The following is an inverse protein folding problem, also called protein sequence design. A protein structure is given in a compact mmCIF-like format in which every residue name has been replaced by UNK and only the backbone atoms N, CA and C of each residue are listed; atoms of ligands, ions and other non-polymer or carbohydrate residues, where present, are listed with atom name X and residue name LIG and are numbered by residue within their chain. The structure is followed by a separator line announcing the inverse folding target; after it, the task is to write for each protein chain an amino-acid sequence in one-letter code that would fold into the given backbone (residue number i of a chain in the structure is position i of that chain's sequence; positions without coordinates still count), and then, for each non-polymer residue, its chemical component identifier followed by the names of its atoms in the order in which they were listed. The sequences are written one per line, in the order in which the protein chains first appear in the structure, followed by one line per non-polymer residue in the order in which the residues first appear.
data_IF_402058692865
#
_entry.id   IF_402058692865
#
_cell.length_a   1.000
_cell.length_b   1.000
_cell.length_c   1.000
_cell.angle_alpha   90.00
_cell.angle_beta   90.00
_cell.angle_gamma   90.00
#
_symmetry.space_group_name_H-M   'P 1'
#
loop_
_entity.id
_entity.type
_entity.pdbx_description
1 polymer ?
#
# COMPACT_ATOMS: atom_id res chain seq x y z
N UNK A 1 -25.35 80.64 -19.30
CA UNK A 1 -26.74 80.82 -19.23
C UNK A 1 -27.31 79.72 -19.97
N UNK A 2 -27.70 78.81 -18.92
CA UNK A 2 -29.14 78.26 -18.57
C UNK A 2 -29.92 78.02 -19.87
N UNK A 3 -30.91 76.98 -19.97
CA UNK A 3 -31.14 76.35 -19.19
C UNK A 3 -31.69 74.60 -19.64
N UNK A 4 -32.28 74.03 -18.39
CA UNK A 4 -32.55 72.49 -18.56
C UNK A 4 -33.77 71.75 -19.40
N UNK A 5 -33.10 70.46 -19.61
CA UNK A 5 -34.25 69.03 -19.75
C UNK A 5 -35.48 69.29 -21.18
N UNK A 6 -35.44 67.99 -21.35
CA UNK A 6 -36.56 67.03 -21.68
C UNK A 6 -36.24 65.91 -21.93
N UNK A 7 -36.53 64.40 -20.98
CA UNK A 7 -36.03 63.27 -21.29
C UNK A 7 -36.92 62.94 -22.30
N UNK A 8 -36.16 61.42 -23.49
CA UNK A 8 -36.94 61.07 -24.09
C UNK A 8 -36.10 59.76 -23.97
N UNK A 9 -37.29 58.60 -22.69
CA UNK A 9 -36.89 57.07 -23.00
C UNK A 9 -36.64 56.47 -24.47
N UNK A 10 -35.74 55.75 -24.53
CA UNK A 10 -35.91 54.79 -25.63
C UNK A 10 -35.34 52.89 -24.87
N UNK A 11 -35.59 52.75 -25.31
CA UNK A 11 -35.91 51.55 -24.76
C UNK A 11 -34.16 50.53 -25.08
N UNK A 12 -34.02 50.31 -23.58
CA UNK A 12 -32.04 49.53 -23.67
C UNK A 12 -32.89 48.07 -23.77
N UNK A 13 -32.69 47.05 -25.23
CA UNK A 13 -32.74 45.83 -25.39
C UNK A 13 -31.41 45.02 -24.29
N UNK A 14 -31.58 44.58 -23.20
CA UNK A 14 -30.33 44.00 -22.76
C UNK A 14 -30.09 42.91 -23.67
N UNK A 15 -28.60 43.15 -24.64
CA UNK A 15 -28.09 41.73 -24.88
C UNK A 15 -27.46 40.86 -23.95
N UNK A 16 -28.77 39.82 -23.26
CA UNK A 16 -27.68 38.77 -23.09
C UNK A 16 -26.44 37.77 -23.54
N UNK A 17 -25.48 38.83 -23.37
CA UNK A 17 -24.48 38.07 -23.69
C UNK A 17 -24.40 36.64 -22.95
N UNK A 18 -24.63 35.51 -23.14
CA UNK A 18 -24.82 33.81 -22.53
C UNK A 18 -23.26 33.67 -22.79
N UNK A 19 -22.63 33.84 -21.36
CA UNK A 19 -21.59 32.97 -21.37
C UNK A 19 -21.46 31.82 -21.76
N UNK A 20 -20.57 31.95 -22.83
CA UNK A 20 -20.27 30.51 -23.26
C UNK A 20 -18.57 30.08 -22.43
N UNK A 21 -19.33 28.91 -21.88
CA UNK A 21 -18.39 28.45 -21.04
C UNK A 21 -17.72 27.76 -21.80
N UNK A 22 -15.90 28.62 -22.21
CA UNK A 22 -14.76 28.02 -23.15
C UNK A 22 -14.57 26.39 -22.00
N UNK A 23 -14.73 25.88 -22.37
CA UNK A 23 -14.20 24.62 -21.88
C UNK A 23 -12.69 24.50 -22.25
N UNK A 24 -12.06 24.97 -21.06
CA UNK A 24 -10.46 24.96 -21.10
C UNK A 24 -10.38 23.44 -21.39
N UNK A 25 -8.82 23.93 -22.47
CA UNK A 25 -8.12 22.29 -22.97
C UNK A 25 -7.77 21.97 -22.09
N UNK A 26 -7.79 22.29 -20.87
CA UNK A 26 -7.33 21.33 -19.57
C UNK A 26 -8.59 20.60 -18.93
N UNK A 27 -9.40 20.54 -19.25
CA UNK A 27 -10.78 19.43 -18.98
C UNK A 27 -10.26 18.42 -20.18
N UNK A 28 -10.05 18.86 -21.21
CA UNK A 28 -9.92 17.75 -22.32
C UNK A 28 -8.79 16.69 -21.95
N UNK A 29 -7.46 17.98 -21.53
CA UNK A 29 -5.97 16.59 -20.98
C UNK A 29 -6.49 16.41 -19.63
N UNK A 30 -7.43 16.73 -18.63
CA UNK A 30 -7.70 15.88 -17.76
C UNK A 30 -8.51 14.82 -17.54
N UNK A 31 -9.27 14.86 -19.16
CA UNK A 31 -9.90 13.76 -19.20
C UNK A 31 -9.30 12.14 -20.16
N UNK A 32 -8.25 13.16 -20.71
CA UNK A 32 -7.17 12.12 -21.48
C UNK A 32 -5.87 11.05 -20.32
N UNK A 33 -6.06 11.80 -18.98
CA UNK A 33 -5.67 10.67 -18.01
C UNK A 33 -6.37 9.63 -17.51
N UNK A 34 -5.85 8.11 -18.14
CA UNK A 34 -6.31 7.22 -17.64
C UNK A 34 -7.68 6.84 -17.97
N UNK A 35 -7.95 7.01 -19.62
CA UNK A 35 -9.30 6.28 -20.04
C UNK A 35 -8.97 4.93 -19.87
N UNK A 36 -9.11 4.28 -19.03
CA UNK A 36 -9.76 2.79 -19.18
C UNK A 36 -9.96 2.27 -19.98
N UNK A 37 -9.01 1.71 -21.15
CA UNK A 37 -9.97 1.09 -22.54
C UNK A 37 -11.13 0.85 -22.38
N UNK A 38 -12.32 0.26 -23.42
CA UNK A 38 -13.59 0.58 -23.27
C UNK A 38 -13.94 -1.69 -22.77
N UNK A 39 -13.44 -1.94 -23.66
CA UNK A 39 -13.05 -3.64 -23.40
C UNK A 39 -11.86 -3.74 -22.29
N UNK A 40 -12.30 -3.27 -21.54
CA UNK A 40 -10.75 -3.82 -20.09
C UNK A 40 -11.59 -3.14 -18.87
N UNK A 41 -11.13 -3.74 -17.79
CA UNK A 41 -11.19 -3.41 -16.28
C UNK A 41 -10.03 -2.96 -15.86
N UNK A 42 -9.85 -1.88 -14.83
CA UNK A 42 -8.95 -2.03 -14.26
C UNK A 42 -8.86 -2.81 -12.89
N UNK A 43 -7.43 -3.42 -12.53
CA UNK A 43 -7.90 -3.98 -11.20
C UNK A 43 -6.36 -4.24 -10.49
N UNK A 44 -6.52 -4.76 -9.33
CA UNK A 44 -5.56 -4.35 -8.40
C UNK A 44 -4.36 -5.35 -8.85
N UNK A 45 -3.34 -4.91 -8.12
CA UNK A 45 -2.05 -5.98 -8.13
C UNK A 45 -1.89 -6.31 -6.46
N UNK A 46 -1.75 -7.81 -6.25
CA UNK A 46 -1.83 -8.41 -4.94
C UNK A 46 -0.76 -9.02 -4.88
N UNK A 47 0.01 -9.45 -3.41
CA UNK A 47 1.53 -10.14 -3.51
C UNK A 47 0.94 -11.11 -2.40
N UNK A 48 1.69 -12.27 -2.41
CA UNK A 48 1.76 -13.91 -1.91
C UNK A 48 3.32 -13.96 -1.77
N UNK A 49 3.30 -14.02 -1.19
CA UNK A 49 4.98 -14.04 -0.11
C UNK A 49 5.35 -15.87 0.68
N UNK A 50 5.22 -16.75 0.15
CA UNK A 50 5.47 -18.05 0.50
C UNK A 50 7.09 -18.64 1.43
N UNK A 51 7.76 -17.72 1.28
CA UNK A 51 8.95 -16.95 1.65
C UNK A 51 9.16 -16.88 3.44
N UNK A 52 9.40 -18.00 4.40
CA UNK A 52 9.44 -17.51 6.08
C UNK A 52 10.38 -16.77 6.76
N UNK A 53 11.54 -16.21 5.60
CA UNK A 53 13.08 -15.89 6.27
C UNK A 53 12.89 -14.47 5.40
N UNK A 54 12.44 -14.26 4.00
CA UNK A 54 12.37 -13.81 3.23
C UNK A 54 12.23 -12.63 3.08
N UNK A 55 11.58 -11.60 3.48
CA UNK A 55 11.13 -10.00 3.06
C UNK A 55 11.33 -9.88 1.14
N UNK A 56 10.45 -9.87 0.43
CA UNK A 56 10.98 -8.95 -0.56
C UNK A 56 10.14 -8.19 -0.95
N UNK A 57 11.21 -6.81 -1.48
CA UNK A 57 10.93 -5.64 -2.49
C UNK A 57 11.09 -6.15 -3.63
N UNK A 58 10.03 -5.54 -4.37
CA UNK A 58 9.88 -5.81 -5.93
C UNK A 58 8.97 -4.21 -6.35
N UNK A 59 9.04 -4.68 -8.07
CA UNK A 59 8.67 -3.78 -8.38
C UNK A 59 8.05 -4.43 -10.16
N UNK A 60 6.66 -3.89 -10.24
CA UNK A 60 5.72 -4.80 -11.60
C UNK A 60 5.64 -4.08 -12.74
N UNK A 61 5.45 -4.21 -13.54
CA UNK A 61 5.36 -3.62 -14.78
C UNK A 61 4.41 -4.23 -16.31
N UNK A 62 3.45 -3.35 -16.96
CA UNK A 62 2.65 -4.08 -17.91
C UNK A 62 3.63 -3.70 -19.20
N UNK A 63 3.62 -5.11 -19.62
CA UNK A 63 5.05 -5.29 -20.83
C UNK A 63 4.44 -5.39 -22.02
N UNK A 64 2.78 -5.62 -21.91
CA UNK A 64 2.06 -6.15 -22.98
C UNK A 64 2.22 -5.80 -24.31
N UNK A 65 2.37 -4.40 -24.64
CA UNK A 65 2.21 -3.73 -25.43
C UNK A 65 4.35 -3.64 -26.14
N UNK A 66 5.04 -4.38 -25.46
CA UNK A 66 6.19 -4.12 -26.06
C UNK A 66 7.65 -3.63 -25.16
N UNK A 67 7.01 -3.31 -23.70
CA UNK A 67 8.44 -2.80 -22.76
C UNK A 67 8.09 -1.34 -22.13
N UNK A 68 6.75 -1.17 -21.56
CA UNK A 68 6.63 -0.34 -20.93
C UNK A 68 7.48 0.27 -19.53
N UNK A 69 8.15 1.17 -18.95
CA UNK A 69 8.82 1.42 -18.07
C UNK A 69 8.18 2.11 -16.88
N UNK A 70 6.92 2.47 -16.99
CA UNK A 70 6.09 2.40 -16.35
C UNK A 70 5.92 1.91 -15.16
N UNK A 71 6.06 1.82 -13.87
CA UNK A 71 5.53 0.36 -12.64
C UNK A 71 4.07 0.99 -12.47
N UNK A 72 3.30 -0.30 -12.55
CA UNK A 72 2.01 -0.27 -12.18
C UNK A 72 1.68 -1.08 -10.79
N UNK A 73 3.10 -1.34 -10.23
CA UNK A 73 2.73 -1.80 -8.56
C UNK A 73 4.44 -1.75 -8.45
N UNK A 74 4.14 -1.98 -6.88
CA UNK A 74 5.78 -1.84 -6.03
C UNK A 74 5.59 -2.05 -5.08
N UNK A 75 6.57 -2.69 -3.92
CA UNK A 75 6.32 -2.75 -2.86
C UNK A 75 7.32 -3.57 -2.06
N UNK A 76 6.97 -4.04 -0.31
CA UNK A 76 7.66 -4.56 0.67
C UNK A 76 6.55 -5.81 0.56
N UNK A 77 6.95 -6.99 0.51
CA UNK A 77 5.98 -8.28 1.35
C UNK A 77 6.77 -9.10 2.15
N UNK A 78 6.30 -9.14 3.16
CA UNK A 78 6.74 -9.56 4.31
C UNK A 78 6.94 -11.57 4.16
N UNK A 79 7.94 -11.77 5.14
CA UNK A 79 7.66 -13.33 5.09
C UNK A 79 6.12 -14.17 5.74
N UNK A 80 5.56 -14.70 4.85
CA UNK A 80 4.34 -15.21 5.00
C UNK A 80 2.80 -14.86 4.34
N UNK A 81 2.69 -13.45 3.79
CA UNK A 81 2.38 -12.56 3.85
C UNK A 81 0.66 -13.22 2.50
N UNK A 82 -0.44 -12.97 2.86
CA UNK A 82 -1.17 -14.16 1.97
C UNK A 82 -2.13 -13.63 0.80
N UNK A 83 -1.61 -11.77 1.04
CA UNK A 83 -2.44 -11.36 0.10
C UNK A 83 -2.78 -9.91 1.25
N UNK A 84 -3.88 -9.27 0.14
CA UNK A 84 -4.51 -8.12 0.73
C UNK A 84 -4.20 -6.87 1.06
N UNK A 85 -3.17 -6.73 0.80
CA UNK A 85 -2.13 -5.60 0.09
C UNK A 85 -1.90 -4.91 -0.97
N UNK A 86 -3.31 -4.74 -1.49
CA UNK A 86 -3.08 -4.17 -2.48
C UNK A 86 -2.61 -3.18 -3.34
N UNK A 87 -2.06 -2.91 -4.21
CA UNK A 87 -1.67 -1.69 -4.88
C UNK A 87 -2.69 -1.53 -6.41
N UNK A 88 -2.74 -0.22 -6.73
CA UNK A 88 -3.50 0.19 -7.66
C UNK A 88 -2.60 0.58 -9.02
N UNK A 89 -2.97 0.69 -10.05
CA UNK A 89 -3.88 -0.87 -11.10
C UNK A 89 -3.29 -1.31 -12.11
N UNK A 90 -3.82 -2.25 -12.88
CA UNK A 90 -2.97 -2.73 -14.41
C UNK A 90 -4.78 -2.82 -14.99
N UNK A 91 -4.66 -2.50 -16.57
CA UNK A 91 -5.73 -2.58 -16.85
C UNK A 91 -5.50 -4.43 -17.85
N UNK A 92 -6.83 -5.30 -17.59
CA UNK A 92 -7.06 -6.33 -17.99
C UNK A 92 -7.95 -6.33 -19.09
N UNK A 93 -7.78 -6.83 -20.24
CA UNK A 93 -9.22 -7.34 -21.21
C UNK A 93 -10.49 -7.93 -20.54
N UNK A 94 -11.37 -7.83 -20.69
CA UNK A 94 -12.93 -8.10 -20.15
C UNK A 94 -12.87 -9.73 -20.70
N UNK A 95 -12.27 -9.77 -21.64
CA UNK A 95 -12.00 -11.50 -22.10
C UNK A 95 -10.82 -11.52 -22.55
N UNK A 96 -9.96 -12.67 -21.92
CA UNK A 96 -8.29 -13.19 -21.94
C UNK A 96 -8.01 -13.33 -23.35
N UNK A 97 -6.89 -12.94 -23.76
CA UNK A 97 -6.28 -12.52 -24.79
C UNK A 97 -4.97 -13.01 -24.68
N UNK A 98 -4.04 -13.80 -25.72
CA UNK A 98 -2.39 -14.40 -25.48
C UNK A 98 -1.72 -12.66 -25.64
N UNK A 99 -0.70 -12.90 -25.56
CA UNK A 99 0.10 -11.81 -24.98
C UNK A 99 0.20 -10.42 -23.91
N UNK A 100 -0.54 -11.00 -22.99
CA UNK A 100 -0.82 -10.08 -21.32
C UNK A 100 0.23 -10.57 -20.89
N UNK A 101 1.31 -9.79 -20.62
CA UNK A 101 2.39 -9.99 -19.99
C UNK A 101 3.00 -9.31 -18.65
N UNK A 102 3.64 -9.52 -17.71
CA UNK A 102 3.50 -8.88 -16.22
C UNK A 102 5.01 -9.23 -16.65
N UNK A 103 6.29 -8.02 -15.90
CA UNK A 103 7.39 -7.99 -16.12
C UNK A 103 7.42 -7.47 -14.42
N UNK A 104 7.97 -8.63 -13.67
CA UNK A 104 8.30 -8.04 -11.99
C UNK A 104 10.21 -7.98 -11.68
N UNK A 105 10.57 -7.36 -11.33
CA UNK A 105 12.07 -6.93 -10.66
C UNK A 105 12.12 -6.93 -9.24
N UNK A 106 12.37 -7.97 -8.69
CA UNK A 106 12.45 -8.39 -7.16
C UNK A 106 13.93 -8.72 -6.44
N UNK A 107 13.99 -8.37 -4.91
CA UNK A 107 15.16 -8.62 -4.92
C UNK A 107 15.06 -8.64 -2.80
N UNK A 108 16.15 -9.65 -2.34
CA UNK A 108 15.69 -9.08 -0.68
C UNK A 108 15.38 -7.68 -0.17
N UNK A 109 14.82 -7.45 0.31
CA UNK A 109 14.55 -6.17 0.73
C UNK A 109 15.20 -5.22 1.94
N UNK A 110 16.25 -6.07 2.80
CA UNK A 110 17.01 -6.00 3.43
C UNK A 110 18.74 -5.68 2.70
N UNK A 111 18.84 -4.43 1.93
CA UNK A 111 19.85 -4.26 0.72
C UNK A 111 21.05 -4.42 1.33
N UNK A 112 21.44 -4.21 2.48
CA UNK A 112 22.90 -4.38 2.97
C UNK A 112 23.54 -5.72 2.93
N UNK A 113 22.67 -6.87 2.27
CA UNK A 113 23.28 -8.20 2.72
C UNK A 113 23.39 -8.80 1.56
N UNK A 114 22.35 -8.73 0.66
CA UNK A 114 22.18 -9.45 -0.55
C UNK A 114 21.37 -8.47 -1.74
N UNK A 115 22.54 -8.39 -2.45
CA UNK A 115 22.08 -7.27 -3.91
C UNK A 115 21.69 -7.84 -5.19
N UNK A 116 21.50 -9.11 -5.16
CA UNK A 116 20.95 -9.97 -6.25
C UNK A 116 19.57 -9.35 -6.57
N UNK A 117 19.37 -9.01 -8.11
CA UNK A 117 17.81 -9.03 -8.36
C UNK A 117 17.27 -9.78 -9.57
N UNK A 118 16.29 -10.09 -9.48
CA UNK A 118 15.84 -11.01 -9.92
C UNK A 118 14.80 -10.31 -11.02
N UNK A 119 14.29 -10.84 -12.24
CA UNK A 119 14.08 -10.07 -13.36
C UNK A 119 13.27 -11.31 -14.22
N UNK A 120 11.59 -11.23 -14.24
CA UNK A 120 10.94 -12.20 -15.10
C UNK A 120 9.37 -11.70 -15.62
N UNK A 121 9.63 -11.99 -16.80
CA UNK A 121 8.72 -11.74 -17.96
C UNK A 121 7.95 -12.50 -17.59
N UNK A 122 6.50 -13.00 -17.43
CA UNK A 122 5.43 -14.06 -17.31
C UNK A 122 3.44 -13.63 -18.34
N UNK A 123 3.98 -14.38 -18.76
CA UNK A 123 2.38 -14.42 -19.84
C UNK A 123 1.25 -14.56 -18.39
N UNK A 124 0.99 -13.53 -18.55
CA UNK A 124 -0.89 -14.00 -17.45
C UNK A 124 -1.48 -14.92 -18.00
N UNK A 125 -1.74 -16.26 -17.42
CA UNK A 125 -2.37 -17.58 -17.80
C UNK A 125 -4.09 -16.89 -17.95
N UNK A 126 -4.71 -17.94 -18.73
CA UNK A 126 -5.72 -17.71 -19.35
C UNK A 126 -6.99 -17.47 -17.61
N UNK A 127 -7.80 -16.05 -17.36
CA UNK A 127 -8.79 -16.32 -16.90
C UNK A 127 -10.21 -16.34 -17.39
N UNK A 128 -10.98 -16.78 -17.00
CA UNK A 128 -12.32 -16.65 -17.46
C UNK A 128 -13.31 -15.30 -16.94
N UNK A 129 -12.79 -14.48 -15.52
CA UNK A 129 -13.23 -13.28 -15.50
C UNK A 129 -11.86 -12.48 -14.75
N UNK A 130 -11.58 -11.33 -15.44
CA UNK A 130 -10.27 -10.66 -14.85
C UNK A 130 -9.95 -10.62 -13.04
N UNK A 131 -9.84 -10.69 -12.52
CA UNK A 131 -9.41 -10.27 -11.12
C UNK A 131 -8.29 -9.63 -10.49
N UNK A 132 -7.98 -9.61 -9.26
CA UNK A 132 -6.67 -9.22 -8.85
C UNK A 132 -5.60 -9.88 -10.34
N UNK A 133 -4.26 -9.23 -10.09
CA UNK A 133 -3.08 -9.55 -10.88
C UNK A 133 -2.55 -9.83 -9.18
N UNK A 134 -2.18 -11.53 -9.06
CA UNK A 134 -1.41 -11.62 -7.70
C UNK A 134 -0.02 -11.72 -8.51
N UNK A 135 1.33 -11.68 -7.64
CA UNK A 135 2.31 -12.21 -7.79
C UNK A 135 2.67 -12.72 -6.79
N UNK A 136 2.81 -13.98 -6.84
CA UNK A 136 2.94 -15.64 -5.89
C UNK A 136 4.16 -15.08 -6.23
N UNK A 137 5.00 -15.40 -5.22
CA UNK A 137 6.23 -15.63 -4.78
C UNK A 137 7.11 -16.96 -3.84
N UNK A 138 7.80 -17.63 -4.43
CA UNK A 138 8.49 -18.96 -3.13
C UNK A 138 9.50 -19.03 -3.13
N UNK A 139 10.16 -20.02 -2.22
CA UNK A 139 11.62 -19.98 -2.05
C UNK A 139 12.23 -20.45 -3.64
N UNK A 140 13.63 -20.24 -3.53
CA UNK A 140 14.14 -20.63 -4.05
C UNK A 140 14.19 -19.37 -6.20
N UNK A 141 13.85 -18.33 -5.41
CA UNK A 141 13.39 -17.27 -6.69
C UNK A 141 12.37 -17.81 -7.19
N UNK A 142 11.29 -18.24 -7.45
CA UNK A 142 10.56 -18.20 -7.94
C UNK A 142 9.25 -18.01 -7.88
N UNK A 143 9.19 -17.26 -8.99
CA UNK A 143 7.36 -16.36 -9.28
C UNK A 143 6.46 -16.62 -10.05
N UNK A 144 5.21 -16.81 -9.75
CA UNK A 144 4.18 -16.92 -10.60
C UNK A 144 3.54 -15.16 -10.32
N UNK A 145 2.68 -15.26 -12.19
CA UNK A 145 1.61 -14.41 -11.91
C UNK A 145 0.22 -14.83 -12.43
N UNK A 146 -0.73 -14.84 -11.96
CA UNK A 146 -1.97 -15.09 -11.64
C UNK A 146 -3.29 -13.75 -11.73
N UNK A 147 -4.44 -14.09 -11.98
CA UNK A 147 -5.73 -13.50 -12.12
C UNK A 147 -6.69 -13.89 -11.08
N UNK A 148 -7.02 -13.36 -10.04
CA UNK A 148 -7.95 -14.25 -9.10
C UNK A 148 -8.76 -13.19 -8.70
N UNK A 149 -10.12 -13.56 -8.31
CA UNK A 149 -10.98 -12.85 -7.30
C UNK A 149 -10.95 -13.16 -5.97
N UNK A 150 -10.19 -14.41 -6.05
CA UNK A 150 -9.87 -15.14 -4.25
C UNK A 150 -8.44 -15.13 -3.82
N UNK A 151 -8.02 -15.40 -2.45
CA UNK A 151 -7.05 -15.12 -2.04
C UNK A 151 -6.64 -16.73 -1.89
N UNK A 152 -5.18 -17.53 -1.45
CA UNK A 152 -4.87 -18.84 -0.89
C UNK A 152 -5.77 -19.26 0.24
N UNK A 153 -6.44 -20.47 -0.08
CA UNK A 153 -7.22 -20.73 1.25
C UNK A 153 -8.47 -21.50 0.40
N UNK A 154 -9.08 -20.49 -0.73
CA UNK A 154 -10.16 -20.28 -1.27
C UNK A 154 -9.97 -21.53 -2.24
N UNK A 155 -11.28 -22.25 -2.45
CA UNK A 155 -10.87 -24.02 -3.15
C UNK A 155 -10.91 -23.36 -4.72
N UNK A 156 -11.37 -22.17 -5.13
CA UNK A 156 -10.91 -21.33 -6.85
C UNK A 156 -10.11 -20.97 -6.79
N UNK A 157 -8.81 -20.55 -5.88
CA UNK A 157 -7.58 -20.12 -5.75
C UNK A 157 -6.35 -20.80 -6.86
N UNK A 158 -6.50 -20.37 -7.89
CA UNK A 158 -5.58 -20.42 -9.22
C UNK A 158 -4.25 -20.89 -9.19
N UNK A 159 -3.42 -20.73 -7.87
CA UNK A 159 -2.13 -20.89 -7.57
C UNK A 159 -1.70 -22.08 -7.58
N UNK A 160 -0.54 -22.21 -7.78
CA UNK A 160 0.49 -23.63 -7.16
C UNK A 160 -0.27 -24.30 -6.10
N UNK A 161 0.51 -23.50 -5.06
CA UNK A 161 0.32 -24.08 -3.37
C UNK A 161 -1.41 -23.11 -3.02
N UNK A 162 -2.37 -24.26 -2.69
CA UNK A 162 -3.81 -23.73 -2.26
C UNK A 162 -3.56 -23.49 -0.82
N UNK A 163 -2.88 -23.88 0.23
CA UNK A 163 -3.24 -23.56 1.67
C UNK A 163 -2.56 -21.67 1.71
N UNK A 164 -2.76 -21.09 2.58
CA UNK A 164 -1.77 -20.01 2.84
C UNK A 164 -0.76 -20.15 3.00
N UNK A 165 0.20 -19.23 2.99
CA UNK A 165 1.46 -19.30 3.33
C UNK A 165 2.18 -19.77 4.54
N UNK A 166 1.68 -19.46 5.38
CA UNK A 166 1.98 -19.99 7.13
C UNK A 166 1.67 -21.58 7.45
N UNK A 167 0.85 -21.91 6.79
CA UNK A 167 0.06 -22.95 6.65
C UNK A 167 0.55 -24.28 6.39
N UNK A 168 1.47 -23.80 5.12
CA UNK A 168 2.28 -24.25 3.86
C UNK A 168 3.43 -24.55 3.89
N UNK A 169 3.85 -23.24 5.10
CA UNK A 169 5.35 -23.57 5.28
C UNK A 169 5.28 -24.48 6.89
N UNK A 170 4.23 -24.74 7.36
CA UNK A 170 4.17 -25.33 8.80
C UNK A 170 3.80 -26.96 8.26
N UNK A 171 3.24 -27.25 7.31
CA UNK A 171 3.60 -28.91 6.91
C UNK A 171 4.95 -29.29 6.45
N UNK A 172 6.19 -28.49 5.89
CA UNK A 172 7.21 -28.60 5.72
C UNK A 172 8.47 -28.65 6.38
N UNK A 173 7.94 -27.45 7.40
CA UNK A 173 9.00 -27.16 8.35
C UNK A 173 8.87 -26.94 9.72
N UNK A 174 9.49 -26.55 10.75
CA UNK A 174 9.48 -26.44 12.15
C UNK A 174 8.66 -25.22 12.38
N UNK A 175 7.83 -25.65 13.22
CA UNK A 175 7.06 -24.23 13.57
C UNK A 175 8.20 -23.29 14.24
N UNK A 176 9.35 -23.32 14.49
CA UNK A 176 10.38 -22.68 15.03
C UNK A 176 11.06 -21.36 13.88
N UNK A 177 11.03 -22.19 12.83
CA UNK A 177 11.46 -21.03 11.47
C UNK A 177 10.29 -20.93 10.85
N UNK A 178 9.07 -21.23 10.56
CA UNK A 178 7.91 -20.66 10.14
C UNK A 178 7.45 -19.05 10.76
N UNK A 179 7.45 -18.85 11.91
CA UNK A 179 7.15 -18.00 13.35
C UNK A 179 8.54 -17.22 13.03
N UNK A 180 9.61 -17.29 12.84
CA UNK A 180 10.73 -16.53 13.26
C UNK A 180 10.88 -15.03 12.68
N UNK A 181 10.31 -14.97 11.40
CA UNK A 181 10.13 -13.61 10.76
C UNK A 181 8.66 -13.34 10.59
N UNK A 182 7.70 -13.74 11.49
CA UNK A 182 6.57 -13.38 11.90
C UNK A 182 6.46 -12.85 13.05
N UNK A 183 5.74 -11.26 13.03
CA UNK A 183 5.59 -10.06 14.11
C UNK A 183 4.77 -11.22 15.57
N UNK A 184 5.49 -11.22 17.15
CA UNK A 184 4.98 -11.93 17.70
C UNK A 184 3.94 -12.15 18.10
N UNK A 185 2.68 -10.93 17.50
CA UNK A 185 1.50 -10.78 18.02
C UNK A 185 1.09 -10.19 16.53
N UNK A 186 0.19 -10.87 15.81
CA UNK A 186 -0.65 -10.92 14.73
C UNK A 186 -1.06 -9.10 14.53
N UNK A 187 -0.79 -8.41 13.18
CA UNK A 187 -0.55 -7.26 12.92
C UNK A 187 -2.18 -6.62 13.21
N UNK A 188 -1.93 -5.36 13.76
CA UNK A 188 -3.50 -4.63 14.37
C UNK A 188 -4.17 -5.67 15.68
N UNK A 189 -4.01 -6.62 16.08
CA UNK A 189 -4.27 -7.60 17.17
C UNK A 189 -4.31 -6.57 18.56
N UNK A 190 -4.77 -6.48 19.35
CA UNK A 190 -4.94 -5.81 20.74
C UNK A 190 -3.18 -5.96 20.90
N UNK A 191 -2.67 -7.64 21.31
CA UNK A 191 -1.64 -7.55 21.72
C UNK A 191 -0.21 -6.54 20.62
N UNK A 192 -0.47 -6.45 19.45
CA UNK A 192 0.55 -6.28 18.20
C UNK A 192 0.48 -4.22 18.73
N UNK A 193 -0.63 -3.78 19.16
CA UNK A 193 -0.89 -2.49 19.56
C UNK A 193 -0.13 -2.32 20.84
N UNK A 194 -0.13 -3.15 21.80
CA UNK A 194 0.52 -2.72 23.33
C UNK A 194 1.77 -2.93 23.11
N UNK A 195 2.24 -4.29 22.03
CA UNK A 195 3.33 -4.67 22.11
C UNK A 195 4.16 -2.74 21.05
N UNK A 196 3.71 -2.15 20.28
CA UNK A 196 4.07 -1.31 19.32
C UNK A 196 4.58 -0.26 19.79
N UNK A 197 3.02 0.06 21.42
CA UNK A 197 3.25 1.55 22.05
C UNK A 197 4.39 1.04 23.52
N UNK A 198 4.92 -0.14 23.89
CA UNK A 198 5.89 -0.11 24.56
C UNK A 198 7.08 -0.26 23.70
N UNK A 199 7.49 -0.82 22.76
CA UNK A 199 8.70 -0.40 22.02
C UNK A 199 9.01 1.35 21.17
N UNK A 200 7.58 1.98 21.00
CA UNK A 200 7.84 3.06 20.52
C UNK A 200 8.15 3.86 21.90
N UNK A 201 7.55 3.56 23.08
CA UNK A 201 7.41 4.65 24.44
C UNK A 201 8.83 4.02 25.39
N UNK A 202 9.49 3.26 24.79
CA UNK A 202 10.52 2.72 25.85
C UNK A 202 12.17 3.68 25.29
N UNK A 203 12.79 3.65 26.05
CA UNK A 203 13.99 4.50 25.96
C UNK A 203 14.65 4.68 24.44
N UNK A 204 15.06 3.33 23.73
CA UNK A 204 15.27 3.31 22.36
C UNK A 204 14.53 3.81 21.22
N UNK A 205 13.10 3.27 21.97
CA UNK A 205 12.35 4.28 20.89
C UNK A 205 12.44 5.74 20.82
N UNK A 206 12.09 6.27 22.08
CA UNK A 206 12.24 7.81 22.35
C UNK A 206 13.66 8.29 21.46
N UNK A 207 15.01 7.57 22.38
CA UNK A 207 16.34 8.35 21.15
C UNK A 207 16.11 8.24 19.53
N UNK A 208 15.48 7.25 19.02
CA UNK A 208 15.29 7.20 17.69
C UNK A 208 14.45 8.08 17.16
N UNK A 209 13.48 8.93 17.80
CA UNK A 209 12.57 9.85 17.51
C UNK A 209 13.16 11.05 17.88
N UNK A 210 13.81 11.27 19.05
CA UNK A 210 14.72 12.36 19.07
C UNK A 210 15.51 12.15 17.97
N UNK A 211 15.89 11.67 17.56
CA UNK A 211 17.41 11.88 16.22
C UNK A 211 16.48 12.14 15.37
N UNK A 212 15.28 11.62 14.77
CA UNK A 212 14.38 12.03 13.77
C UNK A 212 14.03 13.58 13.81
N UNK A 213 13.93 14.24 14.83
CA UNK A 213 13.13 15.35 14.96
C UNK A 213 14.50 16.28 14.87
N UNK A 214 15.72 16.42 14.99
CA UNK A 214 16.93 16.45 15.28
C UNK A 214 17.54 16.80 13.49
N UNK A 215 17.20 15.77 12.94
CA UNK A 215 17.50 15.88 11.92
C UNK A 215 16.54 16.69 10.74
N UNK A 216 14.90 16.97 11.45
CA UNK A 216 14.47 17.83 11.04
C UNK A 216 14.82 19.17 11.18
N UNK A 217 16.11 19.92 11.86
CA UNK A 217 15.86 20.66 12.10
C UNK A 217 15.45 21.82 12.91
N UNK A 218 14.13 21.48 14.25
CA UNK A 218 13.22 21.95 15.11
C UNK A 218 13.85 22.48 15.70
N UNK A 219 13.36 23.87 15.99
CA UNK A 219 14.18 24.61 17.32
C UNK A 219 14.25 23.94 18.66
N UNK A 220 14.64 24.64 19.38
CA UNK A 220 14.95 23.71 20.74
C UNK A 220 13.54 23.68 21.51
N UNK A 221 13.18 25.20 21.30
CA UNK A 221 11.62 25.00 21.96
C UNK A 221 10.44 23.96 21.56
N UNK A 222 10.52 24.03 20.29
CA UNK A 222 9.50 23.35 19.10
C UNK A 222 9.96 21.60 19.98
N UNK A 223 11.34 21.18 19.73
CA UNK A 223 11.65 20.06 20.08
C UNK A 223 11.49 19.64 21.81
N UNK A 224 11.68 20.61 22.97
CA UNK A 224 11.19 20.29 23.97
C UNK A 224 9.58 20.37 24.19
N UNK A 225 8.57 20.69 23.34
CA UNK A 225 7.16 20.85 23.27
C UNK A 225 7.07 19.27 22.85
N UNK A 226 7.81 18.83 21.84
CA UNK A 226 7.48 17.10 20.87
C UNK A 226 7.51 16.46 22.26
N UNK A 227 8.75 16.58 22.51
CA UNK A 227 8.86 15.59 23.34
C UNK A 227 8.15 15.87 24.69
N UNK A 228 7.96 16.53 25.42
CA UNK A 228 6.44 17.07 26.30
C UNK A 228 5.16 15.99 25.79
N UNK A 229 4.56 16.46 24.52
CA UNK A 229 3.84 15.83 23.78
C UNK A 229 3.95 14.13 23.79
N UNK A 230 4.89 13.69 23.20
CA UNK A 230 5.09 12.36 23.08
C UNK A 230 4.77 11.58 24.37
N UNK A 231 5.48 12.58 25.09
CA UNK A 231 5.53 11.85 26.89
C UNK A 231 3.90 11.39 27.35
N UNK A 232 2.62 12.76 27.20
CA UNK A 232 1.57 12.30 26.80
C UNK A 232 1.25 11.35 26.53
N UNK A 233 1.42 11.05 25.07
CA UNK A 233 0.54 10.11 24.42
C UNK A 233 0.83 9.15 24.88
N UNK A 234 2.47 8.63 25.18
CA UNK A 234 2.56 7.22 25.85
C UNK A 234 1.81 7.23 26.85
N UNK A 235 1.85 8.12 27.91
CA UNK A 235 1.22 7.24 29.19
C UNK A 235 -0.29 7.66 28.73
N UNK A 236 -0.85 8.02 28.04
CA UNK A 236 -2.70 8.05 27.85
C UNK A 236 -2.50 6.69 26.93
N UNK A 237 -1.58 6.29 26.02
CA UNK A 237 -1.81 5.08 25.62
C UNK A 237 -1.60 4.08 26.10
N UNK A 238 -1.27 4.39 27.45
CA UNK A 238 -0.77 2.99 28.53
C UNK A 238 -2.27 3.02 29.76
N UNK A 239 -2.44 4.26 29.75
CA UNK A 239 -3.80 4.00 30.49
C UNK A 239 -4.63 3.29 29.80
N UNK A 240 -5.08 3.61 28.57
CA UNK A 240 -5.89 3.48 27.09
C UNK A 240 -5.64 1.66 26.87
N UNK A 241 -4.53 1.46 27.15
CA UNK A 241 -4.38 -0.22 27.07
C UNK A 241 -4.29 -1.22 28.71
N UNK A 242 -4.20 -0.05 29.49
CA UNK A 242 -4.33 -0.74 30.82
C UNK A 242 -6.40 -1.12 30.84
N UNK A 243 -6.78 0.27 30.68
CA UNK A 243 -8.61 0.28 30.82
C UNK A 243 -9.52 -0.18 29.90
N UNK A 244 -8.96 -0.50 28.37
CA UNK A 244 -9.81 -0.18 27.27
C UNK A 244 -9.46 -1.52 26.12
N UNK A 245 -8.58 -1.67 26.53
CA UNK A 245 -7.62 -2.84 24.86
C UNK A 245 -8.11 -4.25 25.44
N UNK A 246 -8.90 -4.81 24.72
CA UNK A 246 -8.64 -6.52 25.16
C UNK A 246 -7.72 -7.27 24.61
N UNK A 247 -6.20 -6.88 25.56
CA UNK A 247 -4.78 -7.49 25.09
C UNK A 247 -5.13 -8.90 26.17
N UNK A 248 -4.32 -10.21 25.49
CA UNK A 248 -4.18 -11.46 26.41
C UNK A 248 -3.71 -11.31 27.31
N UNK A 249 -2.53 -10.44 27.85
CA UNK A 249 -1.60 -10.14 28.77
C UNK A 249 -1.83 -8.81 29.04
N UNK A 250 -2.22 -8.16 30.21
CA UNK A 250 -1.91 -7.00 30.67
C UNK A 250 -0.86 -6.74 31.30
N UNK A 251 -0.17 -7.09 31.53
CA UNK A 251 1.13 -6.73 31.74
C UNK A 251 1.98 -5.98 30.28
N UNK A 252 1.09 -6.46 29.30
CA UNK A 252 1.24 -5.36 27.28
C UNK A 252 1.40 -4.70 28.07
N UNK A 253 0.79 -3.64 28.70
CA UNK A 253 0.18 -2.23 28.33
C UNK A 253 1.35 -1.75 29.66
N UNK A 254 2.02 -2.32 30.31
CA UNK A 254 3.16 -2.18 31.72
C UNK A 254 4.50 -1.35 30.89
N UNK A 255 5.16 0.05 31.40
CA UNK A 255 6.23 0.16 30.58
C UNK A 255 6.84 1.23 31.68
N UNK A 256 8.24 1.64 31.97
CA UNK A 256 8.49 2.83 32.73
C UNK A 256 9.09 3.92 31.62
N UNK A 257 8.47 5.53 32.01
CA UNK A 257 8.45 6.38 31.63
C UNK A 257 9.32 7.03 31.89
N UNK A 258 10.56 6.75 31.95
CA UNK A 258 12.14 7.57 32.49
C UNK A 258 12.11 9.05 31.60
N UNK A 259 12.33 10.26 32.51
CA UNK A 259 12.55 11.20 31.84
C UNK A 259 14.06 11.95 31.04
#
# INVERSE_FOLDING_TARGET
MAVFKKYLCVLFVPLLFACQKEISSDEEAVAAASKVPADSVSVSVDEVNYNADLEIKYTAFDVSGGGSTEAIAGGIVVPLAAGGAKSCCVNLPKVWRPGIKIKVEWQEADKEIRPEIYRQALELPRYQKPGDVYLVFYPEHQLEVIASHVEPSHPDWPGKIKEPPLEACLQKNTKKFCMQSLPKYGWGTPDWKANNMRETCNEKGRKSELNFWKMNSLSKPELDEEIKNNKNSCLLMQKECLEKWNVSNKKMCSFEYED
#
